data_IF_265670759568
#
_entry.id   IF_265670759568
#
_cell.length_a   1.000
_cell.length_b   1.000
_cell.length_c   1.000
_cell.angle_alpha   90.00
_cell.angle_beta   90.00
_cell.angle_gamma   90.00
#
_symmetry.space_group_name_H-M   'P 1'
#
loop_
_entity.id
_entity.type
_entity.pdbx_description
1 polymer ?
#
# COMPACT_ATOMS: atom_id res chain seq x y z
N UNK A 1 -5.10 -20.68 -5.61
CA UNK A 1 -4.21 -21.29 -4.56
C UNK A 1 -4.33 -20.72 -3.53
N UNK A 2 -3.96 -20.61 -1.97
CA UNK A 2 -3.38 -20.44 -0.91
C UNK A 2 -2.48 -20.13 -0.61
N UNK A 3 -2.25 -18.70 -0.92
CA UNK A 3 -1.13 -18.12 -0.52
C UNK A 3 -1.39 -18.23 1.29
N UNK A 4 -0.18 -18.40 1.89
CA UNK A 4 -0.06 -18.78 3.40
C UNK A 4 0.43 -17.56 4.29
N UNK A 5 0.77 -16.46 3.11
CA UNK A 5 1.19 -14.87 4.34
C UNK A 5 0.43 -13.71 3.87
N UNK A 6 0.30 -13.24 4.67
CA UNK A 6 -0.58 -11.64 4.48
C UNK A 6 0.10 -10.40 3.80
N UNK A 7 1.59 -10.64 3.36
CA UNK A 7 2.29 -10.01 3.06
C UNK A 7 2.03 -8.96 1.77
N UNK A 8 2.53 -8.22 1.68
CA UNK A 8 2.48 -7.40 -0.08
C UNK A 8 3.05 -8.49 -0.81
N UNK A 9 2.45 -8.60 -2.26
CA UNK A 9 2.64 -9.67 -3.53
C UNK A 9 3.37 -8.72 -3.92
N UNK A 10 4.40 -9.36 -4.83
CA UNK A 10 5.08 -8.92 -5.68
C UNK A 10 4.46 -9.38 -7.21
N UNK A 11 4.38 -8.19 -7.97
CA UNK A 11 3.71 -8.46 -8.96
C UNK A 11 4.81 -8.45 -10.29
N UNK A 12 4.99 -9.77 -10.82
CA UNK A 12 5.49 -10.40 -11.35
C UNK A 12 5.47 -10.68 -13.22
N UNK A 13 4.91 -9.39 -13.37
CA UNK A 13 4.35 -9.79 -15.31
C UNK A 13 5.14 -9.37 -16.28
N UNK A 14 6.95 -9.21 -15.80
CA UNK A 14 8.04 -8.52 -16.96
C UNK A 14 8.40 -6.97 -16.13
N UNK A 15 8.14 -6.61 -17.31
CA UNK A 15 8.36 -4.87 -16.44
C UNK A 15 8.10 -4.76 -15.76
N UNK A 16 6.57 -4.38 -14.89
CA UNK A 16 6.69 -3.86 -14.01
C UNK A 16 6.92 -4.86 -12.68
N UNK A 17 7.31 -6.34 -12.87
CA UNK A 17 8.01 -7.43 -12.14
C UNK A 17 9.24 -6.47 -11.51
N UNK A 18 10.13 -6.16 -12.82
CA UNK A 18 11.45 -5.83 -12.44
C UNK A 18 11.77 -4.57 -11.70
N UNK A 19 11.02 -3.61 -12.05
CA UNK A 19 10.64 -2.44 -10.98
C UNK A 19 10.20 -2.53 -9.82
N UNK A 20 9.88 -3.67 -9.26
CA UNK A 20 9.45 -4.10 -7.91
C UNK A 20 8.37 -3.44 -7.62
N UNK A 21 7.19 -3.76 -8.13
CA UNK A 21 5.94 -3.35 -8.25
C UNK A 21 5.19 -4.23 -7.22
N UNK A 22 4.56 -4.27 -6.11
CA UNK A 22 3.57 -4.55 -5.10
C UNK A 22 2.03 -4.26 -5.46
N UNK A 23 1.25 -5.30 -4.72
CA UNK A 23 -0.19 -5.84 -4.92
C UNK A 23 -0.78 -6.12 -3.05
N UNK A 24 -1.59 -5.40 -2.80
CA UNK A 24 -2.28 -6.00 -1.80
C UNK A 24 -2.55 -7.57 -1.86
N UNK A 25 -2.46 -8.62 -0.50
CA UNK A 25 -2.90 -9.72 -0.61
C UNK A 25 -4.75 -10.01 -0.41
N UNK A 26 -5.59 -9.82 -1.39
CA UNK A 26 -6.72 -10.01 -1.22
C UNK A 26 -7.16 -11.33 -0.95
N UNK A 27 -6.79 -12.35 -0.11
CA UNK A 27 -6.71 -13.43 0.20
C UNK A 27 -7.55 -14.62 -0.64
N UNK A 28 -8.67 -15.00 -0.44
CA UNK A 28 -9.25 -16.20 -1.20
C UNK A 28 -11.05 -15.30 -1.72
N UNK A 29 -10.90 -14.32 -1.54
CA UNK A 29 -11.88 -13.46 -1.73
C UNK A 29 -11.94 -12.20 -2.63
N UNK A 30 -12.03 -12.48 -4.30
CA UNK A 30 -11.39 -10.97 -4.83
C UNK A 30 -12.45 -9.96 -5.02
N UNK A 31 -13.53 -10.28 -4.42
CA UNK A 31 -14.85 -9.23 -4.80
C UNK A 31 -15.38 -8.98 -3.26
N UNK A 32 -16.07 -7.83 -3.22
CA UNK A 32 -16.63 -7.57 -1.77
C UNK A 32 -18.14 -7.10 -2.18
N UNK A 33 -19.14 -7.04 -1.12
CA UNK A 33 -20.64 -6.71 -1.40
C UNK A 33 -20.74 -5.32 -1.11
N UNK A 34 -19.82 -4.94 -0.04
CA UNK A 34 -19.70 -3.44 0.51
C UNK A 34 -18.97 -2.38 -0.65
N UNK A 35 -20.22 -1.68 -1.23
CA UNK A 35 -19.68 -0.85 -1.37
C UNK A 35 -18.49 0.48 -1.03
N UNK A 36 -18.67 0.80 0.69
CA UNK A 36 -17.95 1.54 1.28
C UNK A 36 -16.25 1.22 1.26
N UNK A 37 -16.51 -0.07 1.22
CA UNK A 37 -14.86 -0.86 1.72
C UNK A 37 -14.77 -0.91 0.09
N UNK A 38 -15.39 -0.84 -0.98
CA UNK A 38 -14.43 -0.75 -2.77
C UNK A 38 -13.95 0.32 -3.05
N UNK A 39 -14.99 1.45 -2.12
CA UNK A 39 -14.20 2.58 -2.58
C UNK A 39 -13.01 2.94 -1.29
N UNK A 40 -13.01 2.46 -0.62
CA UNK A 40 -11.50 2.48 0.50
C UNK A 40 -10.55 2.47 -0.33
N UNK A 41 -11.01 0.85 -0.94
CA UNK A 41 -9.55 0.49 -1.26
C UNK A 41 -9.13 1.20 -3.03
N UNK A 42 -10.55 1.56 -3.55
CA UNK A 42 -9.80 2.25 -4.78
C UNK A 42 -9.31 3.32 -4.76
N UNK A 43 -9.63 4.41 -3.65
CA UNK A 43 -8.98 5.32 -3.42
C UNK A 43 -8.00 5.95 -2.56
N UNK A 44 -8.01 4.80 -1.55
CA UNK A 44 -6.57 4.72 -1.08
C UNK A 44 -5.18 4.28 -2.01
N UNK A 45 -5.75 2.97 -2.83
CA UNK A 45 -5.02 2.31 -3.66
C UNK A 45 -4.26 3.45 -4.78
N UNK A 46 -5.06 4.26 -5.05
CA UNK A 46 -4.56 5.45 -6.84
C UNK A 46 -3.85 6.30 -5.77
N UNK A 47 -4.24 6.96 -4.51
CA UNK A 47 -3.48 8.36 -3.63
C UNK A 47 -2.08 7.40 -3.81
N UNK A 48 -2.21 6.16 -3.14
CA UNK A 48 -0.81 5.58 -2.63
C UNK A 48 -0.07 5.27 -4.39
N UNK A 49 -0.29 4.78 -5.15
CA UNK A 49 0.54 4.67 -6.32
C UNK A 49 0.97 6.24 -7.09
N UNK A 50 0.41 7.81 -6.85
CA UNK A 50 0.38 8.54 -7.40
C UNK A 50 1.59 9.27 -6.20
N UNK A 51 1.29 8.99 -4.48
CA UNK A 51 2.69 9.42 -4.00
C UNK A 51 3.98 8.82 -4.37
N UNK A 52 3.87 6.82 -4.58
CA UNK A 52 5.06 6.20 -4.78
C UNK A 52 5.51 6.82 -6.61
N UNK A 53 4.86 7.18 -7.16
CA UNK A 53 5.41 7.48 -8.47
C UNK A 53 6.14 9.40 -8.26
N UNK A 54 5.80 9.79 -7.43
CA UNK A 54 6.70 10.81 -7.22
C UNK A 54 8.30 10.79 -7.23
N UNK A 55 8.95 11.81 -7.35
CA UNK A 55 10.59 11.60 -7.60
C UNK A 55 11.33 11.14 -6.02
N UNK A 56 10.40 11.59 -4.81
CA UNK A 56 11.10 11.22 -3.45
C UNK A 56 10.98 10.56 -3.44
N UNK A 57 10.33 9.08 -3.86
CA UNK A 57 9.98 7.36 -3.49
C UNK A 57 11.41 6.84 -4.31
N UNK A 58 12.06 7.83 -5.42
CA UNK A 58 13.66 7.06 -5.87
C UNK A 58 14.87 7.72 -5.35
N UNK A 59 14.90 8.72 -4.22
CA UNK A 59 15.74 9.26 -3.37
C UNK A 59 15.64 8.88 -2.35
N UNK A 60 16.93 8.77 -1.52
CA UNK A 60 17.31 8.32 0.04
C UNK A 60 17.15 8.75 0.71
N UNK A 61 16.71 10.72 0.06
CA UNK A 61 16.70 12.09 1.15
C UNK A 61 15.53 11.52 1.74
N UNK A 62 14.81 13.13 2.70
CA UNK A 62 13.46 13.00 3.15
C UNK A 62 12.58 13.44 2.18
N UNK A 63 11.60 13.00 2.17
CA UNK A 63 10.41 13.51 0.87
C UNK A 63 10.23 15.21 1.39
N UNK A 64 10.25 15.57 0.09
CA UNK A 64 9.89 16.93 0.08
C UNK A 64 8.06 17.21 0.51
N UNK A 65 8.04 18.88 1.26
CA UNK A 65 6.66 18.78 1.61
C UNK A 65 5.51 18.68 1.03
N UNK A 66 5.61 18.47 -0.65
CA UNK A 66 4.27 18.35 -1.07
C UNK A 66 4.10 16.85 -1.20
N UNK A 67 5.57 15.76 -1.26
CA UNK A 67 4.94 14.61 -0.75
C UNK A 67 4.04 13.98 0.52
N UNK A 68 4.94 14.74 1.48
CA UNK A 68 4.71 14.79 2.82
C UNK A 68 2.88 15.18 2.74
N UNK A 69 2.81 15.90 2.47
CA UNK A 69 1.31 16.96 2.64
C UNK A 69 0.64 15.76 1.68
N UNK A 70 0.82 14.99 0.56
CA UNK A 70 -0.03 14.38 -0.24
C UNK A 70 -0.58 12.80 0.60
N UNK A 71 0.74 11.90 1.41
CA UNK A 71 0.65 11.31 2.33
C UNK A 71 -0.39 11.18 3.58
N UNK A 72 -0.43 12.64 3.92
CA UNK A 72 -1.37 13.33 4.97
C UNK A 72 -2.85 13.60 4.87
N UNK A 73 -2.73 14.24 3.37
CA UNK A 73 -3.99 13.84 2.85
C UNK A 73 -4.89 12.80 2.83
N UNK A 74 -4.09 11.82 2.00
CA UNK A 74 -4.66 10.26 1.90
C UNK A 74 -4.85 9.86 2.96
N UNK A 75 -4.27 9.83 4.47
CA UNK A 75 -4.71 9.52 5.87
C UNK A 75 -6.11 10.32 5.92
N UNK A 76 -6.11 11.55 5.86
CA UNK A 76 -7.17 12.28 5.80
C UNK A 76 -8.61 11.78 5.08
N UNK A 77 -8.36 11.16 4.04
CA UNK A 77 -9.30 11.13 3.53
C UNK A 77 -9.76 9.27 3.77
N UNK A 78 -8.81 8.70 3.97
CA UNK A 78 -9.01 7.30 4.40
C UNK A 78 -10.11 7.60 5.69
N UNK A 79 -9.45 8.67 6.95
CA UNK A 79 -10.45 8.59 7.81
C UNK A 79 -11.95 9.27 7.13
N UNK A 80 -12.34 9.81 6.49
CA UNK A 80 -13.59 10.73 6.22
C UNK A 80 -14.12 9.47 5.37
N UNK A 81 -13.32 8.45 4.96
CA UNK A 81 -14.26 7.74 4.53
C UNK A 81 -14.85 6.53 5.29
N UNK A 82 -14.36 6.59 6.58
CA UNK A 82 -14.59 5.52 7.95
C UNK A 82 -15.34 5.92 8.38
N UNK A 83 -15.11 7.24 8.93
CA UNK A 83 -16.25 8.05 9.89
C UNK A 83 -17.21 8.30 8.96
N UNK A 84 -17.75 8.42 7.66
CA UNK A 84 -18.76 9.07 7.00
C UNK A 84 -19.55 7.68 6.86
N UNK A 85 -18.83 6.75 7.07
CA UNK A 85 -20.14 4.79 6.96
C UNK A 85 -20.13 4.26 8.14
N UNK A 86 -19.00 4.48 9.34
CA UNK A 86 -19.58 3.71 10.63
C UNK A 86 -20.78 3.93 11.30
N UNK A 87 -20.86 2.35 11.48
CA UNK A 87 -22.04 2.28 12.79
C UNK A 87 -21.94 1.85 13.78
N UNK A 88 -22.38 2.44 14.83
CA UNK A 88 -22.12 2.22 15.91
C UNK A 88 -22.96 0.68 15.86
N UNK A 89 -21.72 0.11 17.37
CA UNK A 89 -22.32 -1.02 17.32
C UNK A 89 -24.00 -1.77 18.46
N UNK A 90 -24.72 -0.39 18.49
CA UNK A 90 -26.05 -0.65 19.19
C UNK A 90 -26.84 -0.12 18.08
N UNK A 91 -26.41 0.34 16.89
CA UNK A 91 -27.53 0.97 15.76
C UNK A 91 -27.98 0.17 14.93
N UNK A 92 -28.87 -0.26 14.51
CA UNK A 92 -29.02 -0.83 13.14
C UNK A 92 -28.64 -0.39 12.06
N UNK A 93 -28.14 -2.16 11.66
CA UNK A 93 -27.50 -1.72 10.49
C UNK A 93 -28.58 -1.86 9.50
N UNK A 94 -28.55 -0.61 8.40
CA UNK A 94 -29.21 -0.65 6.81
C UNK A 94 -29.07 -1.99 6.01
N UNK A 95 -30.28 -2.60 5.90
CA UNK A 95 -30.51 -3.96 5.18
C UNK A 95 -31.73 -3.48 4.34
N UNK A 96 -31.53 -4.00 3.05
CA UNK A 96 -32.57 -3.81 1.98
C UNK A 96 -33.20 -4.82 2.10
N UNK A 97 -34.46 -4.78 2.29
CA UNK A 97 -35.66 -6.14 2.36
C UNK A 97 -35.37 -7.03 1.10
N UNK A 98 -35.77 -6.71 0.14
CA UNK A 98 -35.91 -7.36 -1.60
C UNK A 98 -34.90 -7.25 -2.64
N UNK A 99 -33.58 -6.22 -2.53
CA UNK A 99 -32.69 -6.11 -3.23
C UNK A 99 -30.95 -6.01 -2.60
N UNK A 100 -29.66 -6.79 -3.37
CA UNK A 100 -28.96 -7.25 -2.79
C UNK A 100 -28.01 -6.56 -3.81
N UNK A 101 -26.96 -5.85 -2.98
CA UNK A 101 -25.86 -5.21 -3.97
C UNK A 101 -25.43 -6.66 -4.43
N UNK A 102 -24.76 -6.19 -6.23
CA UNK A 102 -23.79 -6.97 -6.73
C UNK A 102 -22.54 -7.05 -6.10
N UNK A 103 -22.24 -8.23 -6.20
CA UNK A 103 -20.32 -8.57 -6.15
C UNK A 103 -19.62 -7.44 -7.01
N UNK A 104 -18.70 -6.71 -6.10
CA UNK A 104 -17.65 -5.79 -6.62
C UNK A 104 -16.33 -6.44 -7.00
N UNK A 105 -15.96 -6.15 -7.94
CA UNK A 105 -14.12 -7.31 -7.75
C UNK A 105 -13.79 -5.62 -7.48
N UNK A 106 -12.78 -6.17 -6.65
CA UNK A 106 -11.69 -5.11 -5.61
C UNK A 106 -11.26 -4.52 -6.90
N UNK A 107 -11.06 -2.87 -7.21
CA UNK A 107 -10.07 -2.48 -8.00
C UNK A 107 -8.52 -2.10 -7.23
N UNK A 108 -7.70 -2.76 -8.02
CA UNK A 108 -6.13 -2.69 -7.18
C UNK A 108 -5.04 -1.66 -8.28
N UNK A 109 -4.49 -0.97 -7.39
CA UNK A 109 -3.26 0.07 -8.08
C UNK A 109 -2.07 -0.67 -7.72
N UNK A 110 -1.82 -1.06 -8.37
CA UNK A 110 -0.01 -1.86 -8.07
C UNK A 110 0.88 -0.20 -7.89
N UNK A 111 1.69 -0.35 -7.32
CA UNK A 111 2.61 0.23 -6.51
C UNK A 111 3.97 0.16 -6.41
N UNK A 112 4.99 0.91 -6.66
CA UNK A 112 6.44 0.31 -6.89
C UNK A 112 6.92 0.32 -4.98
N UNK A 113 7.22 -0.78 -4.57
CA UNK A 113 7.51 -1.04 -3.30
C UNK A 113 9.11 -1.68 -2.66
N UNK A 114 9.04 -2.33 -3.71
CA UNK A 114 10.75 -3.46 -3.08
C UNK A 114 11.92 -2.77 -3.46
N UNK A 115 11.59 -2.49 -4.84
CA UNK A 115 12.65 -1.41 -5.31
C UNK A 115 12.86 -0.05 -4.69
N UNK A 116 11.99 0.35 -3.85
CA UNK A 116 12.01 1.85 -3.32
C UNK A 116 13.36 1.91 -2.03
N UNK A 117 13.62 3.01 -2.32
CA UNK A 117 14.94 3.41 -1.83
C UNK A 117 14.54 4.12 -0.57
N UNK A 118 13.39 4.87 -0.59
CA UNK A 118 13.25 6.18 0.50
C UNK A 118 13.24 5.51 1.48
N UNK A 119 13.95 5.28 2.62
CA UNK A 119 12.93 4.46 3.93
C UNK A 119 11.58 4.85 4.85
N UNK A 120 11.57 6.11 4.46
CA UNK A 120 10.11 6.99 4.95
C UNK A 120 8.80 6.16 3.94
N UNK A 121 8.81 6.54 2.93
CA UNK A 121 7.80 6.36 1.97
C UNK A 121 7.78 4.70 1.95
N UNK A 122 8.81 3.99 1.66
CA UNK A 122 8.87 2.43 1.78
C UNK A 122 7.93 1.65 3.24
N UNK A 123 8.15 2.92 4.04
CA UNK A 123 7.64 2.26 5.45
C UNK A 123 5.71 2.51 5.86
N UNK A 124 5.46 3.57 4.97
CA UNK A 124 4.66 4.62 4.56
C UNK A 124 3.14 3.29 3.72
N UNK A 125 3.91 3.20 2.82
CA UNK A 125 3.88 2.23 1.68
C UNK A 125 3.71 0.85 2.05
N UNK A 126 4.32 0.06 3.16
CA UNK A 126 3.75 -1.23 3.25
C UNK A 126 2.45 -0.71 4.66
N UNK A 127 2.52 0.04 5.16
CA UNK A 127 1.51 -0.32 6.18
C UNK A 127 0.42 0.28 5.37
N UNK A 128 -0.06 1.21 4.48
CA UNK A 128 -1.06 1.44 3.28
C UNK A 128 -1.55 -0.29 2.78
N UNK A 129 -0.13 -0.64 2.35
CA UNK A 129 -0.63 -1.82 1.69
C UNK A 129 -1.26 -3.17 2.39
N UNK A 130 -0.90 -3.26 3.94
CA UNK A 130 -1.13 -4.15 5.10
C UNK A 130 -2.54 -3.57 4.98
N UNK A 131 -3.20 -2.04 5.45
CA UNK A 131 -4.62 -2.08 5.55
C UNK A 131 -5.03 -2.53 4.42
N UNK A 132 -4.79 -2.20 3.46
CA UNK A 132 -5.19 -2.66 1.84
C UNK A 132 -5.42 -4.21 1.60
N UNK A 133 -4.53 -5.00 2.59
CA UNK A 133 -5.02 -6.32 2.45
C UNK A 133 -6.07 -6.75 3.44
N UNK A 134 -5.69 -6.25 4.94
CA UNK A 134 -6.56 -6.07 5.72
C UNK A 134 -8.30 -5.96 5.38
N UNK A 135 -8.42 -4.84 5.07
CA UNK A 135 -9.31 -4.49 4.28
C UNK A 135 -10.47 -5.24 3.11
N UNK A 136 -9.58 -6.02 2.53
CA UNK A 136 -10.32 -6.90 1.56
C UNK A 136 -10.49 -8.46 2.23
N UNK A 137 -9.80 -8.44 3.29
CA UNK A 137 -9.71 -9.81 4.05
C UNK A 137 -10.88 -9.68 5.07
N UNK A 138 -11.23 -8.54 5.44
CA UNK A 138 -11.93 -8.36 6.69
C UNK A 138 -13.61 -8.74 6.28
N UNK A 139 -14.25 -9.47 7.54
CA UNK A 139 -15.51 -10.30 7.38
C UNK A 139 -16.60 -9.10 6.62
N UNK A 140 -16.50 -7.73 6.89
CA UNK A 140 -17.64 -6.38 7.19
C UNK A 140 -17.50 -6.51 5.09
N UNK A 141 -16.95 -7.46 4.04
CA UNK A 141 -17.40 -7.30 3.24
C UNK A 141 -18.26 -8.22 2.56
N UNK A 142 -19.05 -8.77 3.56
CA UNK A 142 -20.25 -9.45 3.43
C UNK A 142 -21.38 -8.40 3.63
N UNK A 143 -21.46 -7.06 4.43
CA UNK A 143 -22.10 -6.26 4.99
C UNK A 143 -22.17 -5.10 3.87
N UNK A 144 -23.46 -5.15 2.94
CA UNK A 144 -23.69 -4.46 1.82
C UNK A 144 -23.50 -2.82 1.84
N UNK A 145 -23.93 -2.11 3.00
CA UNK A 145 -23.80 -0.79 2.70
C UNK A 145 -23.09 0.16 3.79
N UNK A 146 -22.49 -0.65 4.87
CA UNK A 146 -22.27 0.14 6.11
C UNK A 146 -21.11 -0.89 6.75
N UNK A 147 -20.22 0.11 7.36
CA UNK A 147 -18.99 -0.61 8.29
C UNK A 147 -19.20 -0.29 9.50
N UNK A 148 -19.19 -1.77 9.98
CA UNK A 148 -18.84 -1.34 11.49
C UNK A 148 -17.25 -0.61 12.43
N UNK A 149 -17.94 -0.34 13.34
CA UNK A 149 -17.05 0.29 14.29
C UNK A 149 -15.63 -0.14 14.43
N UNK A 150 -16.07 -1.67 14.62
CA UNK A 150 -15.09 -2.30 14.74
C UNK A 150 -13.84 -2.14 13.60
N UNK A 151 -14.16 -2.54 11.90
CA UNK A 151 -13.64 -2.80 11.44
C UNK A 151 -13.05 -1.11 11.28
N UNK A 152 -13.83 -0.28 11.56
CA UNK A 152 -13.10 1.41 11.35
C UNK A 152 -12.37 1.94 12.12
N UNK A 153 -12.19 1.04 13.13
CA UNK A 153 -11.05 0.87 14.50
C UNK A 153 -9.91 0.77 13.98
N UNK A 154 -9.67 -0.88 13.40
CA UNK A 154 -8.79 -1.30 13.11
C UNK A 154 -7.95 -0.91 11.74
N UNK A 155 -8.91 -0.17 10.86
CA UNK A 155 -8.57 0.36 9.69
C UNK A 155 -7.93 1.97 9.89
N UNK A 156 -8.51 2.56 10.85
CA UNK A 156 -7.92 3.71 11.37
C UNK A 156 -6.55 3.28 11.85
N UNK A 157 -6.25 2.04 12.66
CA UNK A 157 -4.92 2.14 13.33
C UNK A 157 -3.74 2.02 12.45
N UNK A 158 -3.74 1.93 11.25
CA UNK A 158 -3.33 1.78 10.31
C UNK A 158 -2.35 3.26 9.75
N UNK A 159 -3.54 3.88 9.66
CA UNK A 159 -3.83 5.40 9.26
C UNK A 159 -2.77 6.42 10.07
N UNK A 160 -3.67 6.54 11.60
CA UNK A 160 -2.95 6.84 12.41
C UNK A 160 -1.41 6.66 12.36
N UNK A 161 -0.82 4.85 12.82
CA UNK A 161 0.07 5.20 12.77
C UNK A 161 1.05 5.92 11.78
N UNK A 162 0.53 6.11 10.53
CA UNK A 162 1.13 6.55 9.22
C UNK A 162 1.61 8.36 9.61
N UNK A 163 0.14 8.75 10.48
CA UNK A 163 -0.09 10.01 10.86
C UNK A 163 1.42 10.33 12.05
N UNK A 164 0.85 9.62 12.57
CA UNK A 164 2.53 9.53 14.22
C UNK A 164 3.96 9.37 13.59
N UNK A 165 4.17 8.70 12.60
CA UNK A 165 5.17 8.36 12.03
C UNK A 165 6.22 9.87 11.45
N UNK A 166 5.28 10.42 10.50
CA UNK A 166 5.24 11.63 9.43
C UNK A 166 5.32 12.89 10.46
N UNK A 167 4.69 12.77 11.19
CA UNK A 167 4.44 14.07 12.67
C UNK A 167 5.35 13.52 13.54
N UNK A 168 5.95 13.22 14.41
CA UNK A 168 7.20 12.50 14.85
C UNK A 168 8.49 12.84 14.38
N UNK A 169 8.96 11.90 13.61
CA UNK A 169 10.16 11.66 12.91
C UNK A 169 10.20 13.52 11.96
N UNK A 170 9.26 13.56 10.82
CA UNK A 170 10.06 14.46 9.80
C UNK A 170 9.50 15.53 10.44
N UNK A 171 7.91 16.51 10.64
CA UNK A 171 7.52 17.39 11.72
C UNK A 171 8.31 17.54 13.12
N UNK A 172 8.48 16.83 13.69
CA UNK A 172 9.41 17.06 15.35
C UNK A 172 8.32 17.68 16.04
N UNK A 173 6.69 17.32 15.40
CA UNK A 173 5.71 17.29 16.75
C UNK A 173 5.90 16.34 17.71
N UNK A 174 5.11 16.22 18.90
CA UNK A 174 5.52 15.71 19.70
C UNK A 174 4.20 14.47 19.94
N UNK A 175 5.03 13.68 20.01
CA UNK A 175 4.10 12.05 19.89
C UNK A 175 2.38 12.38 20.76
N UNK A 176 2.22 12.87 21.70
CA UNK A 176 1.32 13.16 22.48
C UNK A 176 0.30 13.60 21.67
N UNK A 177 0.50 14.73 21.16
CA UNK A 177 -0.25 15.58 19.80
C UNK A 177 -0.65 14.68 18.94
N UNK A 178 0.16 14.04 18.46
CA UNK A 178 -0.20 13.22 17.25
C UNK A 178 -1.00 12.04 17.06
N UNK A 179 -1.14 10.97 18.77
CA UNK A 179 -1.44 10.19 18.83
C UNK A 179 -3.20 10.57 19.37
N UNK A 180 -3.58 11.91 18.77
CA UNK A 180 -5.16 11.96 19.03
C UNK A 180 -5.84 11.11 18.29
N UNK A 181 -6.99 10.78 18.42
CA UNK A 181 -7.91 10.34 17.18
C UNK A 181 -7.97 11.33 15.90
N UNK A 182 -8.35 12.77 16.50
CA UNK A 182 -8.77 13.58 15.28
C UNK A 182 -7.63 14.50 15.55
N UNK A 183 -6.43 14.10 15.28
CA UNK A 183 -5.21 14.73 14.90
C UNK A 183 -4.88 14.79 13.53
N UNK A 184 -5.03 16.92 13.63
CA UNK A 184 -4.87 17.29 11.83
C UNK A 184 -3.39 17.76 12.26
N UNK A 185 -2.16 17.60 11.48
CA UNK A 185 -0.77 18.11 11.13
C UNK A 185 -1.37 20.13 10.69
N UNK A 186 -0.71 20.78 11.96
CA UNK A 186 -1.08 21.84 12.28
C UNK A 186 -0.38 22.90 10.56
N UNK A 187 -0.60 23.88 10.51
CA UNK A 187 -0.17 24.52 8.82
C UNK A 187 1.23 24.63 9.13
N UNK A 188 1.76 25.76 10.63
CA UNK A 188 2.90 25.99 11.28
C UNK A 188 3.62 24.56 10.81
N UNK A 189 3.34 23.58 10.89
CA UNK A 189 4.53 22.34 11.20
C UNK A 189 4.81 22.80 9.60
N UNK A 190 4.08 22.38 8.54
CA UNK A 190 4.46 22.17 7.07
C UNK A 190 5.23 23.39 6.89
N UNK A 191 5.17 24.83 7.53
CA UNK A 191 5.86 26.08 7.14
C UNK A 191 7.19 25.98 7.36
N UNK A 192 7.64 25.21 8.92
CA UNK A 192 8.86 24.98 9.30
C UNK A 192 9.44 23.75 8.91
N UNK A 193 8.90 22.80 8.28
CA UNK A 193 9.77 21.84 7.46
C UNK A 193 10.83 22.49 6.28
N UNK A 194 12.21 21.52 6.84
CA UNK A 194 13.43 21.54 5.84
C UNK A 194 13.95 20.38 5.62
N UNK A 195 14.01 20.03 4.10
CA UNK A 195 14.50 17.94 4.40
C UNK A 195 15.96 18.18 4.56
N UNK A 196 16.82 19.62 4.46
CA UNK A 196 18.00 19.36 4.24
C UNK A 196 18.65 19.33 5.97
N UNK A 197 17.76 19.67 6.71
CA UNK A 197 18.23 19.30 8.30
C UNK A 197 17.90 18.12 8.60
N UNK A 198 17.41 17.09 8.09
CA UNK A 198 16.82 15.94 8.40
C UNK A 198 17.91 14.23 8.38
N UNK A 199 19.31 15.08 7.60
CA UNK A 199 19.97 14.50 7.36
C UNK A 199 21.21 14.50 7.84
N UNK A 200 22.26 13.77 7.82
CA UNK A 200 23.57 13.67 8.19
C UNK A 200 23.95 13.86 6.17
N UNK A 201 25.23 14.56 6.86
CA UNK A 201 26.26 14.87 5.51
C UNK A 201 26.46 13.72 4.54
N UNK A 202 26.51 12.46 5.18
CA UNK A 202 26.82 10.88 4.70
C UNK A 202 25.49 10.68 4.27
N UNK A 203 24.47 11.04 4.47
CA UNK A 203 23.28 10.25 4.13
C UNK A 203 22.79 11.24 2.96
N UNK A 204 23.48 12.64 2.73
CA UNK A 204 23.19 12.86 1.65
C UNK A 204 23.64 13.06 0.46
N UNK A 205 24.82 11.64 0.45
CA UNK A 205 25.92 11.18 -0.64
C UNK A 205 24.59 10.36 -1.50
N UNK A 206 23.42 10.90 -2.10
CA UNK A 206 22.32 10.09 -3.10
C UNK A 206 22.78 9.91 -4.57
N UNK A 207 22.92 8.82 -5.09
CA UNK A 207 23.15 8.61 -6.99
C UNK A 207 21.88 8.58 -7.46
N UNK A 208 21.60 9.12 -7.95
CA UNK A 208 20.00 9.08 -9.28
C UNK A 208 20.44 7.61 -9.94
N UNK A 209 19.31 7.18 -9.46
CA UNK A 209 19.07 5.96 -9.89
C UNK A 209 19.33 6.05 -11.81
N UNK A 210 19.56 5.15 -12.59
CA UNK A 210 19.70 5.73 -14.22
C UNK A 210 18.33 5.61 -14.75
N UNK A 211 18.25 6.52 -15.52
CA UNK A 211 16.69 6.70 -16.32
C UNK A 211 16.08 5.67 -17.12
N UNK A 212 16.89 4.69 -17.60
CA UNK A 212 16.02 4.02 -18.73
C UNK A 212 14.60 3.27 -18.02
N UNK A 213 14.67 2.98 -17.02
CA UNK A 213 13.52 2.23 -16.26
C UNK A 213 12.17 2.63 -15.96
N UNK A 214 12.11 3.78 -15.66
CA UNK A 214 10.85 5.00 -15.78
C UNK A 214 9.94 4.74 -16.25
N UNK A 215 8.91 4.03 -15.98
CA UNK A 215 7.16 4.01 -16.72
C UNK A 215 7.04 5.50 -17.40
N UNK A 216 6.50 5.42 -18.56
CA UNK A 216 6.11 6.72 -19.17
C UNK A 216 4.93 6.88 -19.08
N UNK A 217 3.84 7.99 -18.88
CA UNK A 217 2.52 8.34 -18.45
C UNK A 217 1.73 7.62 -18.73
N UNK A 218 2.03 6.96 -20.23
CA UNK A 218 1.07 5.98 -20.78
C UNK A 218 0.82 4.60 -20.54
N UNK A 219 2.23 3.84 -20.40
CA UNK A 219 2.34 3.19 -19.45
C UNK A 219 1.34 2.91 -17.76
N UNK A 220 1.64 4.09 -17.68
CA UNK A 220 0.41 4.21 -16.34
C UNK A 220 -0.43 4.08 -15.84
N UNK A 221 -1.24 4.33 -17.57
CA UNK A 221 -2.84 4.36 -17.56
C UNK A 221 -3.86 3.82 -16.60
N UNK A 222 -2.94 2.32 -17.00
CA UNK A 222 -3.55 1.31 -16.43
C UNK A 222 -3.79 1.28 -15.12
N UNK A 223 -1.99 1.54 -14.76
CA UNK A 223 -2.23 1.41 -12.74
C UNK A 223 -3.00 2.64 -12.84
N UNK A 224 -3.05 3.57 -13.04
CA UNK A 224 -3.63 4.86 -12.87
C UNK A 224 -5.07 4.50 -12.78
N UNK A 225 -5.80 3.45 -13.80
CA UNK A 225 -7.15 3.01 -13.99
C UNK A 225 -7.49 2.33 -13.23
N UNK A 226 -7.02 1.18 -12.93
CA UNK A 226 -6.82 0.41 -11.62
C UNK A 226 -7.03 -0.98 -11.99
N UNK A 227 -6.70 -1.95 -11.86
CA UNK A 227 -6.65 -3.35 -12.05
C UNK A 227 -7.67 -4.12 -11.31
N UNK A 228 -8.79 -5.35 -11.82
CA UNK A 228 -9.88 -5.44 -11.05
C UNK A 228 -9.16 -7.07 -11.00
N UNK A 229 -9.48 -7.40 -9.20
CA UNK A 229 -8.79 -8.55 -8.89
C UNK A 229 -8.75 -9.68 -9.90
N UNK A 230 -10.36 -10.35 -10.30
CA UNK A 230 -10.29 -10.62 -11.81
C UNK A 230 -9.73 -10.60 -12.58
N UNK A 231 -9.27 -10.03 -13.36
CA UNK A 231 -7.69 -9.95 -14.50
C UNK A 231 -6.45 -10.48 -13.88
N UNK A 232 -6.29 -10.33 -12.56
CA UNK A 232 -4.60 -10.37 -11.88
C UNK A 232 -4.68 -12.45 -12.79
N UNK A 233 -3.42 -12.34 -13.11
CA UNK A 233 -3.14 -13.97 -13.28
C UNK A 233 -2.63 -14.68 -11.99
N UNK A 234 -2.60 -15.13 -11.08
CA UNK A 234 -1.83 -15.62 -10.45
C UNK A 234 -0.68 -16.04 -10.74
N UNK A 235 -0.32 -16.50 -11.51
CA UNK A 235 1.11 -16.98 -11.81
C UNK A 235 1.85 -15.81 -12.40
N UNK A 236 1.28 -14.08 -11.82
CA UNK A 236 2.68 -13.45 -12.43
C UNK A 236 2.42 -12.52 -10.38
N UNK A 237 1.65 -13.71 -9.50
CA UNK A 237 2.02 -12.83 -7.77
C UNK A 237 2.83 -14.58 -7.47
N UNK A 238 3.50 -13.37 -6.64
CA UNK A 238 4.92 -14.32 -5.80
C UNK A 238 5.42 -13.54 -4.29
N UNK A 239 6.01 -14.41 -4.00
CA UNK A 239 6.84 -13.90 -2.96
C UNK A 239 8.11 -13.11 -3.51
N UNK A 240 8.43 -12.01 -3.02
CA UNK A 240 9.78 -11.22 -3.52
C UNK A 240 10.83 -12.00 -3.25
N UNK A 241 11.59 -12.23 -4.21
CA UNK A 241 12.78 -12.93 -4.11
C UNK A 241 13.96 -12.44 -3.09
N UNK A 242 13.62 -12.99 -1.49
CA UNK A 242 14.48 -12.49 -0.93
C UNK A 242 15.69 -13.54 -0.91
N UNK A 243 17.14 -13.43 -0.97
CA UNK A 243 18.30 -14.34 -1.47
C UNK A 243 18.30 -15.05 -0.40
N UNK A 244 17.12 -15.46 0.73
CA UNK A 244 17.08 -16.06 1.62
C UNK A 244 17.03 -17.70 1.08
N UNK A 245 18.32 -18.52 1.36
CA UNK A 245 17.77 -19.63 0.56
C UNK A 245 16.63 -20.54 1.15
N UNK A 246 15.57 -20.75 0.80
CA UNK A 246 14.13 -21.46 0.53
C UNK A 246 14.56 -22.66 1.36
N UNK A 247 14.49 -23.01 2.14
CA UNK A 247 14.58 -24.09 3.41
C UNK A 247 14.77 -25.43 2.79
N UNK A 248 15.65 -26.08 3.17
CA UNK A 248 16.24 -26.79 2.80
C UNK A 248 15.29 -28.28 3.30
N UNK A 249 14.96 -28.43 2.08
CA UNK A 249 13.43 -29.48 1.82
C UNK A 249 14.28 -30.40 1.87
N UNK A 250 15.35 -31.77 2.59
CA UNK A 250 16.10 -32.72 2.85
C UNK A 250 14.74 -33.67 1.34
N UNK A 251 15.55 -33.83 -0.07
CA UNK A 251 14.97 -34.69 -0.24
C UNK A 251 16.75 -35.68 -1.29
N UNK A 252 16.70 -36.88 -0.59
CA UNK A 252 17.64 -37.09 -1.48
C UNK A 252 17.38 -37.56 -2.40
N UNK A 253 18.52 -37.53 -3.26
CA UNK A 253 19.28 -37.93 -4.61
C UNK A 253 18.01 -38.16 -5.99
N UNK A 254 18.70 -37.57 -6.93
CA UNK A 254 18.20 -38.42 -8.47
C UNK A 254 18.55 -37.41 -9.68
N UNK A 255 19.59 -37.01 -9.95
CA UNK A 255 20.06 -37.24 -11.19
C UNK A 255 19.37 -36.28 -12.53
N UNK A 256 20.29 -35.12 -13.13
CA UNK A 256 20.37 -34.50 -13.81
C UNK A 256 19.16 -33.70 -14.66
N UNK A 257 19.96 -32.42 -15.20
CA UNK A 257 19.25 -30.86 -15.05
C UNK A 257 18.97 -30.60 -16.46
N UNK A 258 17.65 -29.89 -17.24
CA UNK A 258 17.34 -29.00 -17.71
C UNK A 258 16.91 -27.58 -17.86
N UNK A 259 17.00 -26.40 -18.34
CA UNK A 259 17.31 -25.42 -17.91
C UNK A 259 15.86 -24.81 -18.74
N UNK A 260 15.51 -23.35 -17.76
CA UNK A 260 14.33 -22.56 -18.80
C UNK A 260 14.16 -21.76 -17.38
N UNK A 261 15.24 -21.10 -16.88
CA UNK A 261 15.48 -20.01 -16.28
C UNK A 261 15.95 -18.60 -16.67
N UNK A 262 16.31 -17.69 -16.94
CA UNK A 262 17.16 -16.67 -17.14
C UNK A 262 17.46 -16.47 -15.84
N UNK A 263 18.48 -16.10 -15.45
CA UNK A 263 19.79 -15.80 -14.29
C UNK A 263 20.23 -14.16 -14.52
N UNK A 264 19.52 -13.71 -13.47
CA UNK A 264 19.82 -12.36 -13.13
C UNK A 264 21.21 -11.14 -13.71
N UNK A 265 21.50 -10.38 -14.00
CA UNK A 265 22.52 -10.03 -14.47
C UNK A 265 23.58 -9.59 -13.22
N UNK A 266 24.45 -10.04 -13.35
CA UNK A 266 25.68 -10.01 -12.43
C UNK A 266 26.10 -8.48 -12.97
N UNK A 267 27.68 -8.30 -11.72
CA UNK A 267 28.23 -7.23 -11.73
C UNK A 267 28.94 -6.03 -12.69
#
# INVERSE_FOLDING_TARGET
MSFGSDEPLWWNNGTFGELGYAVPAWGNNPSTLNGPIHRLVDVIGKNLLGVMMMSDARLERPPQRDCLMTVAKLCYRGRDILSGRVVRFHDDLFRAGHASPAPQPFTIHPVPYFCVKNPWLKEYDYLTLLLLSEAMQHTNNEIAHEITEEFAGRMGEFLQRILILLATELLNLPRESAEQPDFIIPEEAWNQYNPLQKITTFEAIDTPTEFPHIPTEDDLVLLKRGIPTVLFNPSHLAIWPTNLPAGETSTNNGTNPSSNFVSPPGP
#
